data_IF_679008906837
#
_entry.id   IF_679008906837
#
_cell.length_a   1.000
_cell.length_b   1.000
_cell.length_c   1.000
_cell.angle_alpha   90.00
_cell.angle_beta   90.00
_cell.angle_gamma   90.00
#
_symmetry.space_group_name_H-M   'P 1'
#
loop_
_entity.id
_entity.type
_entity.pdbx_description
1 polymer ?
2 branched ?
3 branched ?
4 non-polymer ?
5 water ?
#
# COMPACT_ATOMS: atom_id res chain seq x y z
N UNK A 3 24.21 -1.14 -7.83
CA UNK A 3 23.73 -0.93 -9.24
C UNK A 3 22.55 -1.85 -9.55
N UNK A 4 21.61 -1.40 -10.42
CA UNK A 4 20.35 -2.11 -10.64
C UNK A 4 20.42 -3.24 -11.65
N UNK A 5 19.82 -4.39 -11.31
CA UNK A 5 19.70 -5.50 -12.26
C UNK A 5 18.50 -5.27 -13.22
N UNK A 6 18.51 -5.97 -14.36
CA UNK A 6 17.50 -5.81 -15.41
C UNK A 6 16.26 -6.62 -15.09
N UNK A 7 15.13 -6.27 -15.72
CA UNK A 7 13.92 -7.09 -15.68
C UNK A 7 13.05 -6.84 -14.46
N UNK A 8 12.10 -7.74 -14.23
CA UNK A 8 11.19 -7.64 -13.10
C UNK A 8 11.95 -7.92 -11.81
N UNK A 9 11.93 -6.97 -10.85
CA UNK A 9 12.70 -7.15 -9.60
C UNK A 9 12.18 -8.24 -8.65
N UNK A 10 10.95 -8.71 -8.85
CA UNK A 10 10.40 -9.85 -8.09
C UNK A 10 10.85 -11.23 -8.61
N UNK A 11 11.48 -11.28 -9.79
CA UNK A 11 11.76 -12.56 -10.44
C UNK A 11 12.87 -13.34 -9.75
N UNK A 12 12.56 -14.59 -9.40
CA UNK A 12 13.56 -15.49 -8.83
C UNK A 12 13.76 -15.32 -7.34
N UNK A 13 12.89 -14.55 -6.69
CA UNK A 13 13.00 -14.30 -5.25
C UNK A 13 11.81 -14.92 -4.54
N UNK A 14 12.08 -15.48 -3.36
CA UNK A 14 11.03 -15.87 -2.42
C UNK A 14 10.64 -14.62 -1.66
N UNK A 15 9.34 -14.42 -1.47
CA UNK A 15 8.84 -13.28 -0.69
C UNK A 15 8.84 -13.63 0.80
N UNK A 16 9.59 -12.84 1.58
CA UNK A 16 9.64 -12.96 3.03
C UNK A 16 8.23 -12.78 3.60
N UNK A 17 7.80 -13.65 4.51
CA UNK A 17 6.45 -13.55 5.10
C UNK A 17 6.49 -12.70 6.37
N UNK A 18 5.59 -11.72 6.45
CA UNK A 18 5.59 -10.75 7.56
C UNK A 18 5.39 -11.46 8.88
N UNK A 19 6.37 -11.34 9.81
CA UNK A 19 6.17 -11.91 11.16
C UNK A 19 5.11 -11.19 11.98
N UNK A 20 4.91 -9.90 11.74
CA UNK A 20 3.88 -9.16 12.48
C UNK A 20 2.48 -9.62 12.08
N UNK A 21 2.24 -9.75 10.77
CA UNK A 21 0.94 -10.22 10.27
C UNK A 21 0.70 -11.70 10.60
N UNK A 22 1.77 -12.49 10.64
CA UNK A 22 1.68 -13.92 10.98
C UNK A 22 1.21 -14.07 12.42
N UNK A 23 1.83 -13.32 13.32
CA UNK A 23 1.44 -13.25 14.71
C UNK A 23 -0.03 -12.80 14.91
N UNK A 24 -0.46 -11.80 14.14
CA UNK A 24 -1.85 -11.31 14.20
C UNK A 24 -2.86 -12.33 13.72
N UNK A 25 -2.57 -13.00 12.60
CA UNK A 25 -3.44 -14.06 12.07
C UNK A 25 -3.52 -15.26 13.03
N UNK A 26 -2.37 -15.67 13.56
CA UNK A 26 -2.30 -16.71 14.59
C UNK A 26 -3.24 -16.41 15.76
N UNK A 27 -3.28 -15.17 16.23
CA UNK A 27 -4.15 -14.78 17.34
C UNK A 27 -5.60 -14.67 16.89
N UNK A 28 -5.82 -14.34 15.62
CA UNK A 28 -7.16 -14.28 15.05
C UNK A 28 -7.74 -15.69 14.91
N UNK A 29 -6.91 -16.62 14.44
CA UNK A 29 -7.27 -18.03 14.28
C UNK A 29 -7.60 -18.68 15.61
N UNK A 30 -6.85 -18.31 16.66
CA UNK A 30 -7.05 -18.84 18.00
C UNK A 30 -8.37 -18.43 18.66
N UNK A 31 -9.05 -17.42 18.11
CA UNK A 31 -10.36 -17.01 18.61
C UNK A 31 -11.51 -17.54 17.75
N UNK A 32 -11.20 -18.43 16.80
CA UNK A 32 -12.20 -18.98 15.89
C UNK A 32 -12.38 -20.48 16.15
N UNK A 33 -13.62 -20.88 16.45
CA UNK A 33 -13.89 -22.21 16.96
C UNK A 33 -14.13 -23.25 15.84
N UNK A 34 -14.81 -22.81 14.77
CA UNK A 34 -15.05 -23.67 13.61
C UNK A 34 -13.71 -24.15 13.04
N UNK A 35 -13.44 -25.47 13.05
CA UNK A 35 -12.14 -25.94 12.58
C UNK A 35 -11.85 -25.72 11.10
N UNK A 36 -12.89 -25.62 10.27
CA UNK A 36 -12.69 -25.35 8.84
C UNK A 36 -12.41 -23.87 8.58
N UNK A 37 -13.01 -22.98 9.38
CA UNK A 37 -12.74 -21.54 9.32
C UNK A 37 -11.38 -21.21 9.95
N UNK A 38 -11.05 -21.90 11.05
CA UNK A 38 -9.77 -21.77 11.74
C UNK A 38 -8.60 -22.09 10.83
N UNK A 39 -8.66 -23.23 10.16
CA UNK A 39 -7.59 -23.64 9.24
C UNK A 39 -7.48 -22.73 8.02
N UNK A 40 -8.62 -22.22 7.57
CA UNK A 40 -8.65 -21.21 6.50
C UNK A 40 -7.95 -19.92 6.92
N UNK A 41 -8.28 -19.43 8.11
CA UNK A 41 -7.66 -18.24 8.69
C UNK A 41 -6.13 -18.37 8.76
N UNK A 42 -5.64 -19.51 9.24
CA UNK A 42 -4.20 -19.76 9.37
C UNK A 42 -3.47 -19.88 8.02
N UNK A 43 -4.20 -20.14 6.93
CA UNK A 43 -3.58 -20.17 5.60
C UNK A 43 -3.11 -18.78 5.14
N UNK A 44 -3.73 -17.73 5.69
CA UNK A 44 -3.43 -16.33 5.34
C UNK A 44 -2.02 -15.85 5.76
N UNK A 45 -1.47 -16.37 6.85
CA UNK A 45 -0.11 -16.01 7.25
C UNK A 45 0.96 -16.61 6.31
N UNK A 46 0.50 -17.36 5.32
CA UNK A 46 1.34 -17.98 4.31
C UNK A 46 1.33 -17.16 3.01
N UNK A 47 0.47 -16.13 2.97
CA UNK A 47 0.31 -15.26 1.82
C UNK A 47 1.09 -13.97 2.08
N UNK A 48 2.04 -13.65 1.20
CA UNK A 48 2.90 -12.49 1.49
C UNK A 48 2.18 -11.15 1.51
N UNK A 49 2.46 -10.35 2.54
CA UNK A 49 1.98 -8.98 2.63
C UNK A 49 3.15 -8.00 2.79
N UNK A 50 2.86 -6.71 2.68
CA UNK A 50 3.85 -5.66 2.88
C UNK A 50 3.93 -5.28 4.34
N UNK A 51 5.14 -4.99 4.82
CA UNK A 51 5.37 -4.64 6.22
C UNK A 51 5.37 -3.11 6.35
N UNK A 52 4.42 -2.58 7.10
CA UNK A 52 4.25 -1.14 7.23
C UNK A 52 5.12 -0.55 8.34
N UNK A 53 5.83 0.53 8.01
CA UNK A 53 6.57 1.31 8.97
C UNK A 53 5.89 2.66 9.12
N UNK A 54 4.74 2.61 9.79
CA UNK A 54 3.88 3.77 10.01
C UNK A 54 4.26 4.62 11.24
N UNK A 55 5.11 4.08 12.11
CA UNK A 55 5.64 4.85 13.24
C UNK A 55 7.16 4.66 13.31
N UNK A 56 7.87 5.71 13.71
CA UNK A 56 9.34 5.67 13.73
C UNK A 56 9.90 4.67 14.76
N UNK A 57 9.09 4.30 15.76
CA UNK A 57 9.45 3.25 16.73
C UNK A 57 9.57 1.86 16.13
N UNK A 58 9.13 1.69 14.89
CA UNK A 58 9.24 0.42 14.17
C UNK A 58 10.49 0.30 13.34
N UNK A 59 11.21 1.39 13.13
CA UNK A 59 12.36 1.34 12.20
C UNK A 59 13.38 0.26 12.59
N UNK A 60 13.63 0.04 13.90
CA UNK A 60 14.61 -0.98 14.24
C UNK A 60 14.13 -2.40 13.97
N UNK A 61 12.82 -2.59 13.87
CA UNK A 61 12.25 -3.90 13.54
C UNK A 61 12.57 -4.29 12.10
N UNK A 62 12.82 -3.29 11.24
CA UNK A 62 13.29 -3.57 9.89
C UNK A 62 14.61 -4.32 9.89
N UNK A 63 15.53 -3.90 10.76
CA UNK A 63 16.79 -4.62 10.98
C UNK A 63 16.58 -6.06 11.39
N UNK A 64 15.64 -6.29 12.29
CA UNK A 64 15.28 -7.62 12.77
C UNK A 64 14.69 -8.49 11.64
N UNK A 65 13.84 -7.89 10.83
CA UNK A 65 13.29 -8.57 9.67
C UNK A 65 14.37 -8.87 8.62
N UNK A 66 15.22 -7.89 8.29
CA UNK A 66 16.29 -8.11 7.33
C UNK A 66 17.31 -9.13 7.85
N UNK A 67 17.58 -9.09 9.16
CA UNK A 67 18.46 -10.08 9.83
C UNK A 67 17.86 -11.46 9.73
N UNK A 68 16.55 -11.54 9.92
CA UNK A 68 15.85 -12.83 9.84
C UNK A 68 15.86 -13.35 8.40
N UNK A 69 15.53 -12.47 7.45
CA UNK A 69 15.52 -12.81 6.02
C UNK A 69 16.89 -13.23 5.48
N UNK A 70 17.96 -12.63 6.02
CA UNK A 70 19.32 -12.99 5.65
C UNK A 70 19.66 -14.38 6.18
N UNK A 71 19.25 -14.69 7.42
CA UNK A 71 19.50 -16.02 8.01
C UNK A 71 18.71 -17.11 7.28
N UNK A 72 17.47 -16.81 6.88
CA UNK A 72 16.69 -17.72 6.04
C UNK A 72 17.43 -18.02 4.72
N UNK A 73 17.95 -16.97 4.11
CA UNK A 73 18.68 -17.03 2.84
C UNK A 73 19.95 -17.86 2.95
N UNK A 74 20.72 -17.63 4.02
CA UNK A 74 21.92 -18.41 4.27
C UNK A 74 21.58 -19.89 4.53
N UNK A 75 20.47 -20.14 5.24
CA UNK A 75 20.06 -21.50 5.56
C UNK A 75 19.48 -22.25 4.37
N UNK A 76 18.67 -21.59 3.54
CA UNK A 76 17.97 -22.26 2.44
C UNK A 76 18.70 -22.15 1.11
N UNK A 77 19.51 -21.10 0.93
CA UNK A 77 20.13 -20.77 -0.36
C UNK A 77 19.18 -20.04 -1.32
N UNK A 78 17.99 -19.70 -0.83
CA UNK A 78 16.93 -19.09 -1.62
C UNK A 78 16.95 -17.59 -1.42
N UNK A 79 17.18 -16.85 -2.48
CA UNK A 79 17.21 -15.38 -2.40
C UNK A 79 15.86 -14.82 -1.91
N UNK A 80 15.91 -13.92 -0.93
CA UNK A 80 14.72 -13.38 -0.27
C UNK A 80 14.47 -11.93 -0.68
N UNK A 81 13.18 -11.55 -0.67
CA UNK A 81 12.72 -10.20 -0.93
C UNK A 81 11.78 -9.75 0.20
N UNK A 82 12.10 -8.61 0.81
CA UNK A 82 11.31 -8.05 1.91
C UNK A 82 10.49 -6.86 1.42
N UNK A 83 9.18 -6.92 1.66
CA UNK A 83 8.24 -5.95 1.12
C UNK A 83 7.86 -4.99 2.26
N UNK A 84 8.14 -3.71 2.07
CA UNK A 84 7.92 -2.69 3.10
C UNK A 84 7.15 -1.50 2.55
N UNK A 85 6.57 -0.72 3.46
CA UNK A 85 5.85 0.50 3.12
C UNK A 85 6.41 1.70 3.94
N UNK A 86 6.80 2.77 3.24
CA UNK A 86 7.25 4.00 3.88
C UNK A 86 6.01 4.87 4.06
N UNK A 87 5.61 5.13 5.30
CA UNK A 87 4.33 5.79 5.58
C UNK A 87 4.39 6.60 6.87
N UNK A 88 5.04 7.76 6.81
CA UNK A 88 5.12 8.62 7.98
C UNK A 88 5.38 10.09 7.67
N UNK A 89 4.94 10.57 6.51
CA UNK A 89 5.11 12.00 6.18
C UNK A 89 4.48 12.87 7.25
N UNK A 90 5.05 14.05 7.50
CA UNK A 90 4.40 14.96 8.45
C UNK A 90 3.08 15.48 7.88
N UNK A 91 2.11 15.73 8.74
CA UNK A 91 0.75 16.09 8.34
C UNK A 91 0.21 15.02 7.38
N UNK A 92 0.34 13.76 7.78
CA UNK A 92 -0.03 12.61 6.96
C UNK A 92 -1.52 12.60 6.69
N UNK A 93 -1.93 12.02 5.57
CA UNK A 93 -3.36 11.80 5.32
C UNK A 93 -4.08 13.15 5.46
N UNK A 94 -3.67 14.11 4.63
CA UNK A 94 -4.10 15.48 4.76
C UNK A 94 -5.57 15.73 4.43
N UNK A 95 -6.21 14.81 3.69
CA UNK A 95 -7.63 14.95 3.31
C UNK A 95 -8.57 14.18 4.24
N UNK A 96 -8.08 13.66 5.34
CA UNK A 96 -8.84 12.79 6.24
C UNK A 96 -8.30 12.89 7.67
N UNK A 97 -8.88 12.14 8.59
CA UNK A 97 -8.41 12.15 9.97
C UNK A 97 -8.13 10.76 10.57
N UNK A 98 -8.45 9.68 9.85
CA UNK A 98 -8.40 8.32 10.43
C UNK A 98 -6.99 7.82 10.67
N UNK A 99 -6.10 8.08 9.71
CA UNK A 99 -4.67 7.87 9.86
C UNK A 99 -4.11 9.29 9.93
N UNK A 100 -3.47 9.65 11.04
CA UNK A 100 -3.22 11.07 11.31
C UNK A 100 -1.77 11.39 11.50
N UNK A 101 -0.97 10.41 11.89
CA UNK A 101 0.48 10.55 11.88
C UNK A 101 1.05 11.18 13.15
N UNK A 102 2.22 10.70 13.55
CA UNK A 102 2.91 11.23 14.72
C UNK A 102 3.62 12.56 14.44
N UNK A 103 3.81 12.92 13.17
CA UNK A 103 4.61 14.11 12.83
C UNK A 103 3.76 15.28 12.32
N UNK A 104 4.05 16.49 12.82
CA UNK A 104 3.37 17.73 12.42
C UNK A 104 4.35 18.68 11.74
N UNK A 105 3.88 19.39 10.71
CA UNK A 105 4.71 20.42 10.08
C UNK A 105 4.98 21.59 11.04
N UNK A 106 4.05 21.84 11.97
CA UNK A 106 4.21 22.91 12.97
C UNK A 106 5.23 22.60 14.06
N UNK A 107 5.50 21.31 14.30
CA UNK A 107 6.44 20.91 15.35
C UNK A 107 7.62 20.10 14.78
N UNK A 108 8.43 20.74 13.94
CA UNK A 108 9.65 20.13 13.39
C UNK A 108 9.46 18.90 12.52
N UNK A 109 8.33 18.80 11.85
CA UNK A 109 7.91 17.62 11.10
C UNK A 109 8.84 17.15 9.99
N UNK A 110 9.29 18.07 9.14
CA UNK A 110 10.14 17.68 8.02
C UNK A 110 11.46 17.07 8.50
N UNK A 111 12.11 17.72 9.46
CA UNK A 111 13.36 17.20 10.02
C UNK A 111 13.18 15.84 10.72
N UNK A 112 12.07 15.69 11.44
CA UNK A 112 11.76 14.41 12.05
C UNK A 112 11.53 13.33 10.97
N UNK A 113 10.86 13.66 9.87
CA UNK A 113 10.68 12.70 8.79
C UNK A 113 12.02 12.28 8.18
N UNK A 114 12.93 13.23 8.01
CA UNK A 114 14.25 12.93 7.48
C UNK A 114 14.96 11.93 8.39
N UNK A 115 14.92 12.20 9.69
CA UNK A 115 15.43 11.27 10.69
C UNK A 115 14.79 9.87 10.56
N UNK A 116 13.49 9.82 10.31
CA UNK A 116 12.77 8.55 10.17
C UNK A 116 13.33 7.77 8.98
N UNK A 117 13.51 8.45 7.86
CA UNK A 117 14.08 7.84 6.65
C UNK A 117 15.51 7.37 6.86
N UNK A 118 16.36 8.21 7.47
CA UNK A 118 17.73 7.83 7.82
C UNK A 118 17.79 6.59 8.71
N UNK A 119 16.84 6.46 9.63
CA UNK A 119 16.81 5.30 10.50
C UNK A 119 16.46 4.03 9.72
N UNK A 120 15.54 4.14 8.75
CA UNK A 120 15.25 3.00 7.85
C UNK A 120 16.48 2.66 7.04
N UNK A 121 17.13 3.69 6.51
CA UNK A 121 18.33 3.52 5.69
C UNK A 121 19.47 2.89 6.48
N UNK A 122 19.60 3.26 7.76
CA UNK A 122 20.72 2.72 8.55
C UNK A 122 20.56 1.23 8.90
N UNK A 123 19.32 0.73 9.00
CA UNK A 123 19.06 -0.72 9.17
C UNK A 123 19.29 -1.49 7.86
N UNK A 124 18.90 -0.88 6.73
CA UNK A 124 19.11 -1.48 5.40
C UNK A 124 20.59 -1.59 5.03
N UNK A 125 21.39 -0.62 5.45
CA UNK A 125 22.85 -0.68 5.27
C UNK A 125 23.46 -1.90 5.96
N UNK A 126 22.88 -2.31 7.09
CA UNK A 126 23.41 -3.42 7.88
C UNK A 126 23.25 -4.78 7.20
N UNK A 127 22.32 -4.88 6.25
CA UNK A 127 21.95 -6.15 5.61
C UNK A 127 21.83 -6.01 4.09
N UNK A 128 22.96 -5.92 3.38
CA UNK A 128 22.96 -5.69 1.94
C UNK A 128 22.66 -6.88 1.05
N UNK A 129 22.60 -8.09 1.60
CA UNK A 129 22.47 -9.30 0.76
C UNK A 129 21.02 -9.69 0.44
N UNK A 130 20.06 -8.89 0.89
CA UNK A 130 18.64 -9.18 0.73
C UNK A 130 17.97 -8.09 -0.10
N UNK A 131 17.13 -8.49 -1.05
CA UNK A 131 16.42 -7.51 -1.85
C UNK A 131 15.23 -6.93 -1.07
N UNK A 132 15.03 -5.62 -1.25
CA UNK A 132 13.89 -4.90 -0.68
C UNK A 132 13.04 -4.24 -1.75
N UNK A 133 11.73 -4.39 -1.65
CA UNK A 133 10.78 -3.61 -2.42
C UNK A 133 9.99 -2.71 -1.46
N UNK A 134 9.91 -1.42 -1.80
CA UNK A 134 9.30 -0.41 -0.92
C UNK A 134 8.20 0.34 -1.63
N UNK A 135 7.06 0.52 -0.95
CA UNK A 135 5.97 1.35 -1.41
C UNK A 135 6.11 2.67 -0.70
N UNK A 136 6.16 3.78 -1.44
CA UNK A 136 6.42 5.09 -0.86
C UNK A 136 5.16 5.94 -0.66
N UNK A 137 4.82 6.12 0.61
CA UNK A 137 3.82 7.11 1.08
C UNK A 137 2.47 7.00 0.40
N UNK A 138 1.70 5.98 0.78
CA UNK A 138 0.34 5.92 0.30
C UNK A 138 -0.45 7.21 0.55
N UNK A 139 -1.25 7.56 -0.44
CA UNK A 139 -2.18 8.70 -0.43
C UNK A 139 -1.54 10.07 -0.65
N UNK A 140 -0.25 10.22 -0.38
CA UNK A 140 0.38 11.54 -0.34
C UNK A 140 0.21 12.30 -1.66
N UNK A 141 0.86 11.80 -2.70
CA UNK A 141 0.87 12.51 -3.98
C UNK A 141 -0.51 12.55 -4.64
N UNK A 142 -1.27 11.45 -4.53
CA UNK A 142 -2.65 11.39 -4.98
C UNK A 142 -3.46 12.60 -4.51
N UNK A 143 -3.32 12.93 -3.23
CA UNK A 143 -3.96 14.10 -2.63
C UNK A 143 -3.49 15.42 -3.25
N UNK A 144 -2.24 15.46 -3.71
CA UNK A 144 -1.72 16.65 -4.38
C UNK A 144 -2.37 16.84 -5.75
N UNK A 145 -2.80 15.78 -6.41
CA UNK A 145 -3.50 15.95 -7.68
C UNK A 145 -4.93 16.49 -7.49
N UNK A 146 -5.66 15.91 -6.54
CA UNK A 146 -7.11 16.10 -6.46
C UNK A 146 -7.61 16.89 -5.26
N UNK A 147 -6.77 17.10 -4.24
CA UNK A 147 -7.22 17.71 -3.01
C UNK A 147 -6.42 18.97 -2.65
N UNK A 148 -6.00 19.73 -3.66
CA UNK A 148 -5.35 21.00 -3.40
C UNK A 148 -6.34 22.00 -2.80
N UNK A 149 -7.63 21.78 -3.02
CA UNK A 149 -8.66 22.61 -2.38
C UNK A 149 -8.65 22.52 -0.84
N UNK A 150 -8.23 21.38 -0.30
CA UNK A 150 -8.14 21.18 1.15
C UNK A 150 -6.90 21.91 1.72
N UNK A 151 -7.12 22.82 2.67
CA UNK A 151 -6.07 23.70 3.21
C UNK A 151 -4.85 22.97 3.80
N UNK A 152 -5.10 21.82 4.42
CA UNK A 152 -4.06 21.02 5.06
C UNK A 152 -3.18 20.35 3.99
N UNK A 153 -3.78 20.01 2.84
CA UNK A 153 -3.04 19.42 1.73
C UNK A 153 -2.19 20.47 1.03
N UNK A 154 -2.77 21.63 0.72
CA UNK A 154 -1.99 22.76 0.22
C UNK A 154 -0.79 23.05 1.10
N UNK A 155 -1.02 23.18 2.40
CA UNK A 155 0.06 23.50 3.34
C UNK A 155 1.14 22.43 3.47
N UNK A 156 0.81 21.21 3.06
CA UNK A 156 1.70 20.06 3.13
C UNK A 156 2.45 19.75 1.83
N UNK A 157 2.04 20.39 0.72
CA UNK A 157 2.52 20.01 -0.60
C UNK A 157 4.05 19.98 -0.77
N UNK A 158 4.71 21.06 -0.38
CA UNK A 158 6.17 21.15 -0.46
C UNK A 158 6.80 20.01 0.34
N UNK A 159 6.29 19.80 1.54
CA UNK A 159 6.79 18.77 2.45
C UNK A 159 6.60 17.32 1.97
N UNK A 160 5.45 17.05 1.38
CA UNK A 160 5.17 15.77 0.75
C UNK A 160 6.16 15.50 -0.37
N UNK A 161 6.35 16.49 -1.24
CA UNK A 161 7.23 16.34 -2.40
C UNK A 161 8.66 16.18 -1.96
N UNK A 162 9.11 17.06 -1.07
CA UNK A 162 10.45 16.95 -0.48
C UNK A 162 10.65 15.60 0.23
N UNK A 163 9.65 15.14 0.98
CA UNK A 163 9.80 13.91 1.74
C UNK A 163 9.94 12.70 0.84
N UNK A 164 9.07 12.60 -0.16
CA UNK A 164 9.05 11.46 -1.05
C UNK A 164 10.34 11.41 -1.86
N UNK A 165 10.79 12.57 -2.31
CA UNK A 165 12.05 12.73 -3.06
C UNK A 165 13.24 12.32 -2.20
N UNK A 166 13.23 12.71 -0.93
CA UNK A 166 14.30 12.32 0.02
C UNK A 166 14.32 10.81 0.23
N UNK A 167 13.16 10.22 0.45
CA UNK A 167 13.05 8.75 0.65
C UNK A 167 13.53 8.01 -0.59
N UNK A 168 13.12 8.47 -1.76
CA UNK A 168 13.54 7.85 -3.03
C UNK A 168 15.06 7.89 -3.21
N UNK A 169 15.67 9.05 -3.02
CA UNK A 169 17.11 9.18 -3.22
C UNK A 169 17.90 8.37 -2.20
N UNK A 170 17.44 8.36 -0.95
CA UNK A 170 18.11 7.60 0.11
C UNK A 170 18.01 6.11 -0.11
N UNK A 171 16.83 5.66 -0.54
CA UNK A 171 16.59 4.23 -0.74
C UNK A 171 17.24 3.74 -2.02
N UNK A 172 17.14 4.52 -3.08
CA UNK A 172 17.79 4.19 -4.35
C UNK A 172 19.32 4.11 -4.23
N UNK A 173 19.92 4.94 -3.35
CA UNK A 173 21.36 4.84 -3.02
C UNK A 173 21.75 3.47 -2.44
N UNK A 174 20.81 2.86 -1.72
CA UNK A 174 21.02 1.56 -1.07
C UNK A 174 20.46 0.36 -1.86
N UNK A 175 20.07 0.57 -3.11
CA UNK A 175 19.66 -0.51 -3.99
C UNK A 175 18.28 -1.07 -3.73
N UNK A 176 17.42 -0.27 -3.10
CA UNK A 176 16.04 -0.65 -2.84
C UNK A 176 15.20 -0.31 -4.07
N UNK A 177 14.29 -1.22 -4.43
CA UNK A 177 13.38 -1.02 -5.54
C UNK A 177 12.10 -0.35 -5.03
N UNK A 178 11.77 0.82 -5.58
CA UNK A 178 10.69 1.63 -5.06
C UNK A 178 9.53 1.70 -6.03
N UNK A 179 8.32 1.67 -5.47
CA UNK A 179 7.12 1.98 -6.20
C UNK A 179 6.39 3.08 -5.43
N UNK A 180 6.23 4.25 -6.04
CA UNK A 180 5.59 5.39 -5.39
C UNK A 180 4.09 5.16 -5.45
N UNK A 181 3.40 5.39 -4.33
CA UNK A 181 1.98 5.21 -4.33
C UNK A 181 1.33 6.17 -5.30
N UNK A 182 0.39 5.66 -6.11
CA UNK A 182 -0.31 6.45 -7.11
C UNK A 182 -1.83 6.22 -7.10
N UNK A 183 -2.42 6.25 -5.91
CA UNK A 183 -3.87 6.25 -5.77
C UNK A 183 -4.55 4.99 -6.30
N UNK A 184 -5.67 5.18 -7.00
CA UNK A 184 -6.40 4.07 -7.63
C UNK A 184 -7.35 4.55 -8.74
N UNK A 185 -7.94 3.58 -9.44
CA UNK A 185 -8.78 3.81 -10.61
C UNK A 185 -9.88 4.81 -10.32
N UNK A 186 -10.45 4.72 -9.13
CA UNK A 186 -11.50 5.64 -8.67
C UNK A 186 -11.02 6.92 -8.04
N UNK A 187 -9.72 7.16 -8.06
CA UNK A 187 -9.16 8.42 -7.54
C UNK A 187 -8.52 9.21 -8.68
N UNK A 188 -7.53 8.61 -9.34
CA UNK A 188 -6.78 9.28 -10.41
C UNK A 188 -7.17 8.84 -11.83
N UNK A 189 -7.99 7.79 -11.95
CA UNK A 189 -8.39 7.29 -13.26
C UNK A 189 -9.48 8.12 -13.93
N UNK A 190 -10.19 8.91 -13.13
CA UNK A 190 -11.08 9.94 -13.65
C UNK A 190 -10.26 10.72 -14.67
N UNK A 191 -10.87 10.97 -15.82
CA UNK A 191 -10.13 11.46 -16.98
C UNK A 191 -9.43 12.83 -16.75
N UNK A 192 -10.05 13.67 -15.93
CA UNK A 192 -9.50 14.97 -15.55
C UNK A 192 -8.20 14.88 -14.72
N UNK A 193 -8.04 13.80 -13.95
CA UNK A 193 -6.89 13.61 -13.08
C UNK A 193 -5.74 12.83 -13.71
N UNK A 194 -5.95 12.29 -14.92
CA UNK A 194 -4.93 11.45 -15.56
C UNK A 194 -3.72 12.26 -16.01
N UNK A 195 -3.95 13.40 -16.67
CA UNK A 195 -2.85 14.25 -17.14
C UNK A 195 -2.02 14.84 -15.98
N UNK A 196 -2.67 15.51 -15.00
CA UNK A 196 -1.93 16.05 -13.87
C UNK A 196 -1.22 14.99 -13.02
N UNK A 197 -1.75 13.76 -12.98
CA UNK A 197 -1.08 12.66 -12.28
C UNK A 197 0.22 12.28 -12.97
N UNK A 198 0.15 12.09 -14.28
CA UNK A 198 1.34 11.78 -15.10
C UNK A 198 2.42 12.84 -14.96
N UNK A 199 2.01 14.11 -15.01
CA UNK A 199 2.92 15.24 -14.82
C UNK A 199 3.64 15.13 -13.47
N UNK A 200 2.86 14.99 -12.39
CA UNK A 200 3.40 14.98 -11.03
C UNK A 200 4.35 13.81 -10.78
N UNK A 201 3.91 12.59 -11.08
CA UNK A 201 4.79 11.43 -10.84
C UNK A 201 6.06 11.49 -11.69
N UNK A 202 5.98 12.03 -12.90
CA UNK A 202 7.16 12.16 -13.77
C UNK A 202 8.16 13.17 -13.19
N UNK A 203 7.64 14.24 -12.61
CA UNK A 203 8.44 15.27 -11.97
C UNK A 203 9.15 14.70 -10.73
N UNK A 204 8.44 13.92 -9.91
CA UNK A 204 9.05 13.27 -8.74
C UNK A 204 10.22 12.37 -9.16
N UNK A 205 9.98 11.46 -10.12
CA UNK A 205 11.01 10.63 -10.75
C UNK A 205 12.25 11.45 -11.16
N UNK A 206 12.02 12.57 -11.85
CA UNK A 206 13.09 13.48 -12.27
C UNK A 206 13.88 14.05 -11.10
N UNK A 207 13.19 14.65 -10.15
CA UNK A 207 13.81 15.26 -8.97
C UNK A 207 14.53 14.28 -8.03
N UNK A 208 14.08 13.03 -8.01
CA UNK A 208 14.76 11.94 -7.33
C UNK A 208 15.93 11.33 -8.12
N UNK A 209 16.22 11.82 -9.32
CA UNK A 209 17.44 11.42 -10.06
C UNK A 209 17.29 10.35 -11.14
N UNK A 210 16.06 10.00 -11.50
CA UNK A 210 15.78 9.07 -12.60
C UNK A 210 16.45 7.69 -12.44
N UNK A 211 16.72 7.30 -11.20
CA UNK A 211 17.37 6.03 -10.92
C UNK A 211 16.46 4.85 -11.30
N UNK A 212 17.06 3.78 -11.82
CA UNK A 212 16.32 2.57 -12.23
C UNK A 212 15.78 1.77 -11.05
N UNK A 213 16.27 2.05 -9.85
CA UNK A 213 15.67 1.51 -8.64
C UNK A 213 14.29 2.14 -8.35
N UNK A 214 14.01 3.33 -8.92
CA UNK A 214 12.66 3.90 -8.90
C UNK A 214 11.86 3.25 -10.02
N UNK A 215 11.24 2.14 -9.70
CA UNK A 215 10.74 1.18 -10.68
C UNK A 215 9.40 1.59 -11.31
N UNK A 216 8.54 2.22 -10.51
CA UNK A 216 7.23 2.58 -10.98
C UNK A 216 6.31 3.01 -9.88
N UNK A 217 5.03 2.69 -10.03
CA UNK A 217 4.01 3.10 -9.10
C UNK A 217 3.29 1.92 -8.51
N UNK A 218 2.61 2.15 -7.38
CA UNK A 218 1.75 1.17 -6.76
C UNK A 218 0.34 1.69 -6.84
N UNK A 219 -0.64 0.82 -7.13
CA UNK A 219 -2.03 1.24 -7.12
C UNK A 219 -2.94 0.37 -6.26
N UNK A 220 -4.09 0.94 -5.93
CA UNK A 220 -5.17 0.29 -5.18
C UNK A 220 -4.82 -0.06 -3.74
N UNK A 221 -3.77 0.59 -3.20
CA UNK A 221 -3.32 0.37 -1.83
C UNK A 221 -4.42 0.74 -0.84
N UNK A 222 -4.77 -0.16 0.07
CA UNK A 222 -5.83 0.03 1.08
C UNK A 222 -7.21 0.21 0.46
N UNK A 223 -7.33 -0.13 -0.81
CA UNK A 223 -8.61 -0.06 -1.49
C UNK A 223 -9.04 -1.45 -1.97
N UNK A 224 -10.11 -1.48 -2.78
CA UNK A 224 -10.96 -2.65 -3.01
C UNK A 224 -11.34 -2.89 -4.47
N UNK A 225 -10.69 -2.19 -5.40
CA UNK A 225 -11.03 -2.23 -6.81
C UNK A 225 -10.59 -3.55 -7.44
N UNK A 226 -11.31 -3.96 -8.49
CA UNK A 226 -10.92 -5.12 -9.28
C UNK A 226 -9.65 -4.80 -10.05
N UNK A 227 -8.83 -5.82 -10.29
CA UNK A 227 -7.77 -5.73 -11.28
C UNK A 227 -8.42 -5.60 -12.66
N UNK A 228 -9.34 -6.53 -12.95
CA UNK A 228 -10.10 -6.49 -14.19
C UNK A 228 -11.54 -6.90 -13.91
N UNK A 229 -12.48 -6.05 -14.30
CA UNK A 229 -13.90 -6.35 -14.19
C UNK A 229 -14.52 -6.40 -15.59
N UNK A 230 -15.23 -7.49 -15.87
CA UNK A 230 -16.11 -7.60 -17.04
C UNK A 230 -17.40 -6.84 -16.71
N UNK A 231 -18.09 -7.31 -15.66
CA UNK A 231 -19.32 -6.69 -15.17
C UNK A 231 -19.00 -5.40 -14.42
N UNK A 232 -19.49 -4.28 -14.93
CA UNK A 232 -19.18 -2.95 -14.38
C UNK A 232 -19.72 -2.79 -12.94
N UNK A 233 -19.10 -1.88 -12.19
CA UNK A 233 -19.62 -1.48 -10.87
C UNK A 233 -20.38 -0.15 -11.07
N UNK A 234 -21.69 -0.11 -10.72
CA UNK A 234 -22.47 1.12 -10.93
C UNK A 234 -22.00 2.31 -10.06
N UNK A 235 -21.27 2.01 -8.99
CA UNK A 235 -20.59 3.01 -8.17
C UNK A 235 -19.59 3.86 -8.98
N UNK A 236 -19.10 3.29 -10.09
CA UNK A 236 -18.15 3.95 -10.99
C UNK A 236 -18.80 4.78 -12.11
N UNK A 237 -19.99 5.34 -11.85
CA UNK A 237 -20.74 6.10 -12.87
C UNK A 237 -20.10 7.48 -13.07
N UNK A 238 -19.65 7.74 -14.30
CA UNK A 238 -18.95 8.97 -14.66
C UNK A 238 -17.47 8.74 -14.96
N UNK A 239 -16.93 7.63 -14.46
CA UNK A 239 -15.52 7.25 -14.69
C UNK A 239 -15.43 6.13 -15.71
N UNK A 240 -14.59 6.34 -16.72
CA UNK A 240 -14.50 5.45 -17.88
C UNK A 240 -13.32 4.48 -17.76
N UNK A 241 -12.54 4.60 -16.68
CA UNK A 241 -11.51 3.63 -16.32
C UNK A 241 -11.91 2.97 -14.99
N UNK A 242 -12.81 1.99 -15.04
CA UNK A 242 -13.49 1.52 -13.83
C UNK A 242 -12.84 0.34 -13.10
N UNK A 243 -11.63 -0.03 -13.52
CA UNK A 243 -10.82 -1.01 -12.78
C UNK A 243 -9.34 -0.65 -12.91
N UNK A 244 -8.49 -1.40 -12.21
CA UNK A 244 -7.07 -1.03 -12.12
C UNK A 244 -6.28 -1.18 -13.42
N UNK A 245 -6.62 -2.18 -14.24
CA UNK A 245 -5.98 -2.39 -15.53
C UNK A 245 -6.26 -1.27 -16.53
N UNK A 246 -7.52 -0.81 -16.60
CA UNK A 246 -7.89 0.35 -17.43
C UNK A 246 -7.19 1.61 -16.94
N UNK A 247 -7.13 1.76 -15.62
CA UNK A 247 -6.46 2.89 -14.99
C UNK A 247 -5.00 2.92 -15.42
N UNK A 248 -4.34 1.78 -15.35
CA UNK A 248 -2.93 1.67 -15.68
C UNK A 248 -2.72 1.80 -17.18
N UNK A 249 -3.62 1.22 -17.97
CA UNK A 249 -3.51 1.31 -19.42
C UNK A 249 -3.73 2.74 -19.97
N UNK A 250 -4.42 3.60 -19.21
CA UNK A 250 -4.58 5.00 -19.57
C UNK A 250 -3.48 5.91 -18.97
N UNK A 251 -2.94 5.55 -17.81
CA UNK A 251 -1.88 6.33 -17.16
C UNK A 251 -0.51 6.09 -17.81
N UNK A 252 -0.15 4.83 -18.00
CA UNK A 252 1.16 4.44 -18.53
C UNK A 252 1.58 5.17 -19.80
N UNK A 253 0.72 5.22 -20.84
CA UNK A 253 1.15 5.98 -22.02
C UNK A 253 1.44 7.46 -21.74
N UNK A 254 0.64 8.09 -20.89
CA UNK A 254 0.84 9.50 -20.52
C UNK A 254 2.16 9.70 -19.75
N UNK A 255 2.44 8.78 -18.82
CA UNK A 255 3.69 8.79 -18.04
C UNK A 255 4.89 8.66 -18.96
N UNK A 256 4.79 7.74 -19.90
CA UNK A 256 5.81 7.55 -20.94
C UNK A 256 6.06 8.89 -21.64
N UNK A 257 4.98 9.53 -22.10
CA UNK A 257 5.07 10.81 -22.79
C UNK A 257 5.71 11.91 -21.91
N UNK A 258 5.43 11.89 -20.60
CA UNK A 258 6.11 12.76 -19.61
C UNK A 258 7.51 12.28 -19.22
N UNK A 259 8.02 11.26 -19.90
CA UNK A 259 9.43 10.91 -19.82
C UNK A 259 9.75 9.90 -18.74
N UNK A 260 8.81 9.01 -18.47
CA UNK A 260 9.03 7.94 -17.49
C UNK A 260 8.30 6.67 -17.89
N UNK A 261 9.06 5.67 -18.33
CA UNK A 261 8.49 4.38 -18.64
C UNK A 261 8.27 3.60 -17.33
N UNK A 262 7.15 3.90 -16.67
CA UNK A 262 6.88 3.38 -15.33
C UNK A 262 6.36 1.95 -15.39
N UNK A 263 6.78 1.12 -14.46
CA UNK A 263 6.10 -0.16 -14.21
C UNK A 263 5.14 -0.02 -13.03
N UNK A 264 4.42 -1.08 -12.69
CA UNK A 264 3.35 -1.01 -11.71
C UNK A 264 3.25 -2.28 -10.86
N UNK A 265 2.83 -2.11 -9.61
CA UNK A 265 2.27 -3.19 -8.80
C UNK A 265 0.89 -2.80 -8.28
N UNK A 266 0.06 -3.82 -8.06
CA UNK A 266 -1.34 -3.63 -7.73
C UNK A 266 -1.76 -4.44 -6.50
N UNK A 267 -2.27 -3.72 -5.50
CA UNK A 267 -2.82 -4.32 -4.28
C UNK A 267 -4.16 -4.99 -4.63
N UNK A 268 -4.30 -6.26 -4.27
CA UNK A 268 -5.58 -6.94 -4.47
C UNK A 268 -6.07 -7.59 -3.17
N UNK A 269 -5.46 -7.19 -2.07
CA UNK A 269 -5.64 -7.83 -0.76
C UNK A 269 -7.06 -7.86 -0.23
N UNK A 270 -7.83 -6.82 -0.52
CA UNK A 270 -9.24 -6.80 -0.13
C UNK A 270 -10.15 -6.60 -1.34
N UNK A 271 -9.77 -7.16 -2.49
CA UNK A 271 -10.57 -6.98 -3.72
C UNK A 271 -11.44 -8.19 -4.11
N UNK A 272 -11.55 -9.18 -3.23
CA UNK A 272 -12.22 -10.43 -3.57
C UNK A 272 -13.67 -10.26 -4.03
N UNK A 273 -14.36 -9.30 -3.44
CA UNK A 273 -15.76 -9.06 -3.70
C UNK A 273 -15.92 -7.65 -4.23
N UNK A 274 -16.49 -7.53 -5.43
CA UNK A 274 -16.79 -6.25 -6.06
C UNK A 274 -18.23 -5.83 -5.80
N UNK A 275 -18.55 -4.56 -6.07
CA UNK A 275 -19.91 -4.03 -5.94
C UNK A 275 -20.43 -4.07 -4.52
N UNK A 276 -19.62 -3.59 -3.59
CA UNK A 276 -19.96 -3.58 -2.15
C UNK A 276 -20.04 -2.15 -1.56
N UNK A 277 -19.87 -1.15 -2.42
CA UNK A 277 -19.91 0.26 -2.01
C UNK A 277 -21.06 1.02 -2.70
N UNK A 278 -21.70 1.90 -1.94
CA UNK A 278 -22.72 2.80 -2.49
C UNK A 278 -22.04 3.95 -3.27
N UNK A 279 -21.00 4.53 -2.68
CA UNK A 279 -20.21 5.60 -3.32
C UNK A 279 -18.78 5.09 -3.53
N UNK A 280 -18.16 5.50 -4.63
CA UNK A 280 -16.79 5.06 -4.91
C UNK A 280 -15.73 5.66 -3.99
N UNK A 281 -16.00 6.81 -3.42
CA UNK A 281 -15.08 7.44 -2.48
C UNK A 281 -15.14 6.87 -1.08
N UNK A 282 -15.91 5.82 -0.87
CA UNK A 282 -15.99 5.14 0.42
C UNK A 282 -14.84 4.10 0.57
N UNK A 283 -13.96 4.34 1.54
CA UNK A 283 -12.71 3.59 1.69
C UNK A 283 -12.54 2.92 3.05
N UNK A 284 -13.33 3.34 4.05
CA UNK A 284 -13.07 2.92 5.44
C UNK A 284 -13.78 1.62 5.80
N UNK A 285 -12.98 0.59 6.11
CA UNK A 285 -13.49 -0.68 6.61
C UNK A 285 -14.74 -1.13 5.86
N UNK A 286 -14.67 -1.19 4.53
CA UNK A 286 -15.87 -1.40 3.75
C UNK A 286 -16.44 -2.79 4.00
N UNK A 287 -17.72 -2.82 4.38
CA UNK A 287 -18.39 -4.04 4.81
C UNK A 287 -18.46 -5.08 3.71
N UNK A 288 -18.17 -6.32 4.09
CA UNK A 288 -18.35 -7.45 3.19
C UNK A 288 -17.22 -7.70 2.20
N UNK A 289 -16.13 -6.94 2.33
CA UNK A 289 -14.95 -7.14 1.50
C UNK A 289 -14.39 -8.52 1.79
N UNK A 290 -13.64 -9.05 0.84
CA UNK A 290 -12.98 -10.35 0.99
C UNK A 290 -11.59 -10.35 0.40
N UNK A 291 -10.75 -11.29 0.86
CA UNK A 291 -9.41 -11.43 0.31
C UNK A 291 -9.53 -11.70 -1.17
N UNK A 292 -8.68 -11.05 -1.96
CA UNK A 292 -8.76 -11.12 -3.41
C UNK A 292 -7.72 -11.99 -4.07
N UNK A 293 -7.49 -11.70 -5.36
CA UNK A 293 -6.46 -12.34 -6.15
C UNK A 293 -5.11 -12.46 -5.39
N UNK A 294 -4.55 -13.67 -5.37
CA UNK A 294 -3.32 -13.94 -4.61
C UNK A 294 -2.09 -13.31 -5.26
N UNK A 295 -1.09 -12.92 -4.44
CA UNK A 295 0.16 -12.38 -4.98
C UNK A 295 0.75 -13.26 -6.06
N UNK A 296 0.99 -12.68 -7.23
CA UNK A 296 1.47 -13.44 -8.39
C UNK A 296 2.30 -12.54 -9.31
N UNK A 297 3.24 -13.15 -10.03
CA UNK A 297 3.98 -12.46 -11.10
C UNK A 297 3.36 -12.71 -12.50
N UNK A 298 2.31 -13.53 -12.57
CA UNK A 298 1.54 -13.74 -13.80
C UNK A 298 0.44 -12.69 -13.91
N UNK A 299 0.77 -11.56 -14.53
CA UNK A 299 -0.11 -10.42 -14.58
C UNK A 299 -0.69 -10.23 -15.98
N UNK A 300 -1.74 -9.41 -16.11
CA UNK A 300 -2.34 -9.24 -17.44
C UNK A 300 -1.61 -8.24 -18.35
N UNK A 301 -0.51 -7.64 -17.89
CA UNK A 301 0.19 -6.63 -18.69
C UNK A 301 1.69 -6.62 -18.47
N UNK A 302 2.43 -6.23 -19.52
CA UNK A 302 3.87 -6.07 -19.43
C UNK A 302 4.23 -4.95 -18.49
N UNK A 303 3.32 -4.00 -18.33
CA UNK A 303 3.50 -2.84 -17.46
C UNK A 303 3.36 -3.17 -15.99
N UNK A 304 2.75 -4.31 -15.67
CA UNK A 304 2.49 -4.68 -14.28
C UNK A 304 3.47 -5.77 -13.85
N UNK A 305 4.40 -5.41 -12.97
CA UNK A 305 5.40 -6.32 -12.45
C UNK A 305 4.78 -7.39 -11.56
N UNK A 306 3.77 -7.04 -10.78
CA UNK A 306 3.27 -7.94 -9.74
C UNK A 306 1.91 -7.55 -9.22
N UNK A 307 1.13 -8.56 -8.88
CA UNK A 307 -0.04 -8.40 -8.05
C UNK A 307 0.45 -8.73 -6.65
N UNK A 308 0.02 -7.93 -5.67
CA UNK A 308 0.53 -8.00 -4.30
C UNK A 308 -0.60 -7.71 -3.31
N UNK A 309 -0.33 -7.97 -2.04
CA UNK A 309 -1.18 -7.58 -0.93
C UNK A 309 -0.42 -6.55 -0.11
N UNK A 310 -0.70 -5.28 -0.34
CA UNK A 310 0.04 -4.21 0.32
C UNK A 310 -0.60 -3.93 1.67
N UNK A 311 -1.87 -3.54 1.67
CA UNK A 311 -2.64 -3.40 2.91
C UNK A 311 -2.96 -4.78 3.47
N UNK A 312 -2.57 -5.06 4.74
CA UNK A 312 -2.82 -6.37 5.35
C UNK A 312 -4.23 -6.46 5.93
N UNK A 313 -5.07 -7.28 5.31
CA UNK A 313 -6.50 -7.34 5.66
C UNK A 313 -6.73 -7.82 7.08
N UNK A 314 -7.61 -7.10 7.79
CA UNK A 314 -7.85 -7.38 9.20
C UNK A 314 -7.37 -6.24 10.08
N UNK A 315 -6.35 -5.51 9.63
CA UNK A 315 -5.89 -4.30 10.31
C UNK A 315 -6.82 -3.15 9.89
N UNK A 316 -7.39 -2.45 10.87
CA UNK A 316 -8.44 -1.48 10.57
C UNK A 316 -7.96 -0.26 9.78
N UNK A 317 -8.89 0.41 9.11
CA UNK A 317 -8.61 1.64 8.35
C UNK A 317 -8.89 2.90 9.18
N UNK A 318 -9.66 2.76 10.26
CA UNK A 318 -10.06 3.90 11.09
C UNK A 318 -11.12 3.53 12.13
N UNK A 319 -11.13 4.26 13.24
CA UNK A 319 -12.11 4.05 14.30
C UNK A 319 -13.49 4.55 13.87
N UNK A 320 -14.54 3.91 14.40
CA UNK A 320 -15.93 4.33 14.19
C UNK A 320 -16.48 5.05 15.44
N UNK A 321 -15.68 5.07 16.51
CA UNK A 321 -15.98 5.83 17.73
C UNK A 321 -16.00 7.33 17.42
N UNK A 322 -17.19 7.92 17.31
CA UNK A 322 -17.38 9.34 16.95
C UNK A 322 -16.71 10.36 17.89
N UNK A 323 -16.35 9.96 19.10
CA UNK A 323 -15.69 10.85 20.07
C UNK A 323 -14.16 10.88 19.95
N UNK A 324 -13.58 9.86 19.31
CA UNK A 324 -12.13 9.73 19.19
C UNK A 324 -11.54 10.92 18.44
N UNK A 325 -10.32 11.35 18.82
CA UNK A 325 -9.64 12.42 18.07
C UNK A 325 -9.50 12.17 16.57
N UNK A 326 -9.25 10.92 16.18
CA UNK A 326 -8.99 10.59 14.79
C UNK A 326 -10.24 10.12 14.03
N UNK A 327 -11.43 10.41 14.53
CA UNK A 327 -12.65 9.93 13.88
C UNK A 327 -12.89 10.66 12.55
N UNK A 328 -13.03 9.88 11.49
CA UNK A 328 -13.37 10.39 10.17
C UNK A 328 -14.80 9.95 9.90
N UNK A 329 -15.62 10.82 9.33
CA UNK A 329 -17.04 10.52 9.10
C UNK A 329 -17.28 9.45 8.02
N UNK A 330 -16.30 9.25 7.14
CA UNK A 330 -16.29 8.12 6.20
C UNK A 330 -16.28 6.73 6.87
N UNK A 331 -15.76 6.67 8.10
CA UNK A 331 -15.73 5.42 8.88
C UNK A 331 -17.05 5.10 9.62
N UNK A 332 -18.00 6.04 9.59
CA UNK A 332 -19.34 5.83 10.12
C UNK A 332 -20.37 5.66 9.00
N UNK A 333 -19.92 5.45 7.77
CA UNK A 333 -20.82 5.29 6.62
C UNK A 333 -21.69 4.03 6.78
N UNK A 334 -22.79 3.97 6.02
CA UNK A 334 -23.72 2.84 6.08
C UNK A 334 -23.09 1.52 5.60
N UNK A 335 -22.21 1.61 4.59
CA UNK A 335 -21.45 0.44 4.08
C UNK A 335 -20.11 0.19 4.81
N UNK A 336 -19.92 0.76 5.99
CA UNK A 336 -18.72 0.52 6.78
C UNK A 336 -19.00 -0.48 7.89
N UNK A 337 -18.07 -1.40 8.09
CA UNK A 337 -18.14 -2.37 9.18
C UNK A 337 -17.93 -1.63 10.51
N UNK A 338 -18.95 -1.67 11.37
CA UNK A 338 -18.90 -1.01 12.69
C UNK A 338 -19.34 -2.00 13.80
N UNK A 339 -18.81 -1.84 15.03
CA UNK A 339 -17.79 -0.86 15.45
C UNK A 339 -16.37 -1.23 14.98
N UNK A 340 -15.57 -0.22 14.63
CA UNK A 340 -14.21 -0.40 14.14
C UNK A 340 -13.22 0.17 15.15
N UNK A 341 -12.07 -0.51 15.35
CA UNK A 341 -11.05 0.07 16.22
C UNK A 341 -10.12 1.03 15.46
N UNK A 342 -9.17 1.66 16.18
CA UNK A 342 -8.24 2.63 15.58
C UNK A 342 -7.48 2.06 14.39
N UNK A 343 -7.27 2.89 13.37
CA UNK A 343 -6.51 2.49 12.17
C UNK A 343 -5.21 1.76 12.54
N UNK A 344 -4.94 0.63 11.89
CA UNK A 344 -3.73 -0.14 12.15
C UNK A 344 -3.96 -1.29 13.11
N UNK A 345 -4.89 -1.13 14.03
CA UNK A 345 -5.16 -2.14 15.05
C UNK A 345 -6.05 -3.25 14.54
N UNK A 346 -6.00 -4.40 15.20
CA UNK A 346 -6.67 -5.59 14.71
C UNK A 346 -8.18 -5.46 14.84
N UNK A 347 -8.87 -5.76 13.74
CA UNK A 347 -10.32 -5.68 13.64
C UNK A 347 -10.79 -7.11 13.31
N UNK A 348 -11.06 -7.88 14.37
CA UNK A 348 -11.29 -9.33 14.25
C UNK A 348 -12.47 -9.71 13.36
N UNK A 349 -13.63 -9.09 13.55
CA UNK A 349 -14.83 -9.44 12.79
C UNK A 349 -14.67 -9.11 11.31
N UNK A 350 -13.83 -8.11 11.02
CA UNK A 350 -13.55 -7.73 9.65
C UNK A 350 -12.70 -8.79 8.96
N UNK A 351 -11.66 -9.23 9.67
CA UNK A 351 -10.80 -10.30 9.21
C UNK A 351 -11.60 -11.57 8.88
N UNK A 352 -12.52 -11.92 9.76
CA UNK A 352 -13.35 -13.13 9.62
C UNK A 352 -14.17 -13.08 8.33
N UNK A 353 -14.73 -11.91 8.02
CA UNK A 353 -15.46 -11.73 6.77
C UNK A 353 -14.53 -11.77 5.56
N UNK A 354 -13.30 -11.28 5.74
CA UNK A 354 -12.32 -11.31 4.67
C UNK A 354 -11.99 -12.75 4.34
N UNK A 355 -11.87 -13.55 5.39
CA UNK A 355 -11.66 -14.98 5.21
C UNK A 355 -12.86 -15.66 4.55
N UNK A 356 -14.06 -15.47 5.13
CA UNK A 356 -15.30 -16.04 4.60
C UNK A 356 -15.54 -15.65 3.15
N UNK A 357 -15.21 -14.41 2.80
CA UNK A 357 -15.51 -13.88 1.46
C UNK A 357 -14.33 -13.95 0.48
N UNK A 358 -13.27 -14.68 0.84
CA UNK A 358 -12.11 -14.81 0.00
C UNK A 358 -12.52 -15.31 -1.40
N UNK A 359 -12.03 -14.61 -2.42
CA UNK A 359 -12.11 -15.05 -3.81
C UNK A 359 -10.77 -14.80 -4.50
N UNK A 360 -10.01 -15.86 -4.81
CA UNK A 360 -10.36 -17.28 -4.64
C UNK A 360 -10.53 -17.73 -3.18
N UNK A 361 -11.44 -18.71 -2.93
CA UNK A 361 -11.64 -19.19 -1.57
C UNK A 361 -10.35 -19.74 -0.94
N UNK A 362 -10.22 -19.62 0.38
CA UNK A 362 -9.10 -20.22 1.10
C UNK A 362 -9.45 -21.70 1.33
N UNK A 363 -8.51 -22.57 0.93
CA UNK A 363 -8.64 -24.00 1.14
C UNK A 363 -8.06 -24.33 2.51
N UNK A 364 -8.70 -25.24 3.25
CA UNK A 364 -8.25 -25.62 4.59
C UNK A 364 -7.04 -26.55 4.55
X LIG B 1 -2.85 2.87 9.09
X LIG B 1 -1.53 2.30 9.56
X LIG B 1 -1.49 0.80 9.26
X LIG B 1 -1.83 0.53 7.80
X LIG B 1 -1.87 -0.97 7.52
X LIG B 1 -3.06 2.54 7.61
X LIG B 1 -4.28 3.13 7.13
X LIG B 1 -2.88 4.29 9.30
X LIG B 1 -1.38 2.50 10.97
X LIG B 1 -0.20 0.28 9.60
X LIG B 1 -3.07 1.12 7.48
X LIG B 1 -2.91 -1.58 8.28
X LIG B 2 0.87 -1.59 10.76
X LIG B 2 0.88 -2.35 12.09
X LIG B 2 0.98 -1.36 13.27
X LIG B 2 -0.19 -0.40 13.19
X LIG B 2 -0.28 0.56 14.41
X LIG B 2 -0.23 -0.51 10.79
X LIG B 2 0.66 -2.47 9.65
X LIG B 2 1.97 -3.29 12.10
X LIG B 2 1.01 -2.04 14.54
X LIG B 2 -0.09 0.32 11.96
X LIG B 2 0.89 1.37 14.57
X LIG C 1 -12.21 13.18 -7.34
X LIG C 1 -11.46 12.13 -6.49
X LIG C 1 -12.37 11.15 -5.73
X LIG C 1 -13.62 10.74 -6.56
X LIG C 1 -14.70 10.10 -5.70
X LIG C 1 -13.35 12.52 -8.15
X LIG C 1 -14.07 13.48 -8.96
X LIG C 1 -11.30 13.86 -8.22
X LIG C 1 -10.64 12.82 -5.52
X LIG C 1 -11.59 10.00 -5.32
X LIG C 1 -14.24 11.84 -7.25
X LIG C 1 -14.72 8.70 -5.97
X LIG C 2 -11.00 8.24 -3.71
X LIG C 2 -10.79 7.90 -2.24
X LIG C 2 -9.95 8.96 -1.54
X LIG C 2 -10.53 10.34 -1.78
X LIG C 2 -9.54 11.36 -1.21
X LIG C 2 -11.57 9.67 -3.91
X LIG C 2 -11.88 7.27 -4.30
X LIG C 2 -10.16 6.63 -2.10
X LIG C 2 -9.98 8.77 -0.13
X LIG C 2 -10.79 10.61 -3.17
X LIG C 2 -10.12 12.67 -1.25
X LIG C 3 -8.52 8.47 1.94
X LIG C 3 -7.29 7.72 2.44
X LIG C 3 -7.34 6.25 2.04
X LIG C 3 -7.45 6.06 0.53
X LIG C 3 -7.57 4.59 0.16
X LIG C 3 -8.89 8.07 0.49
X LIG C 3 -8.30 9.87 2.09
X LIG C 3 -7.23 7.86 3.86
X LIG C 3 -6.14 5.61 2.49
X LIG C 3 -8.56 6.76 -0.04
X LIG C 3 -7.71 4.44 -1.26
X LIG D 1 -23.27 -4.11 10.16
X LIG D 1 -24.23 -5.02 9.36
X LIG D 1 -25.03 -4.12 8.41
X LIG D 1 -24.03 -3.50 7.44
X LIG D 1 -24.70 -2.81 6.26
X LIG D 1 -22.43 -3.23 9.22
X LIG D 1 -21.79 -2.22 10.02
X LIG D 1 -22.41 -4.92 10.98
X LIG D 1 -25.05 -5.78 10.24
X LIG D 1 -26.09 -4.80 7.72
X LIG D 1 -23.19 -2.59 8.18
X LIG D 1 -24.91 -3.75 5.21
#
# INVERSE_FOLDING_TARGET
TPVPSTGNPFEGYDIYLSPYYAEEVEAAAAMIDDPVLKAKALKVKEIPTFIWFDVVRKTPDLGRYLADATAIQQRTGRKQLVQIVVYDLPDRDCAAAASNGEFSLADGGMEKYKDYVDRLASEIRKYPDVRIVAVIEPDSLANMVTNMNVAKCRGAEAAYKEGVIYALRQLSALGVYSYVDAGHAGWLGWNANLAPSARLFAQIYKDAGRSAFIRGLATNVSNYNALSATTRDPVTQGNDNYDELRFINALAPLLRNEGWDAKFIVDQGRSGVQNIRQEWGNWCNVYGAGFGMRPTLNTPSSAIDAIVWIKPGGEADGTSDTSAPRYDTHCGKSDSHKPAPEAGTWFQEYFVNLVKNANPPLAAALEHHHHHH
BGC C2 C3 C4 C5 C6 C1 O1 O2 O3 O4 O5 O6
BGC C2 C3 C4 C5 C6 C1 O2 O3 O4 O5 O6
BGC C2 C3 C4 C5 C6 C1 O1 O2 O3 O4 O5 O6
BGC C2 C3 C4 C5 C6 C1 O2 O3 O4 O5 O6
BGC C2 C3 C4 C5 C6 C1 O2 O3 O4 O5 O6
BGC C2 C3 C4 C5 C6 C1 O1 O2 O3 O4 O5 O6
#
